data_IF_079743718991
#
_entry.id   IF_079743718991
#
_cell.length_a   1.000
_cell.length_b   1.000
_cell.length_c   1.000
_cell.angle_alpha   90.00
_cell.angle_beta   90.00
_cell.angle_gamma   90.00
#
_symmetry.space_group_name_H-M   'P 1'
#
loop_
_entity.id
_entity.type
_entity.pdbx_description
1 polymer ?
#
# COMPACT_ATOMS: atom_id res chain seq x y z
N UNK A 1 -48.35 62.57 63.45
CA UNK A 1 -48.47 60.96 63.55
C UNK A 1 -48.42 61.14 62.09
N UNK A 2 -47.71 60.42 61.04
CA UNK A 2 -47.75 59.51 60.02
C UNK A 2 -46.78 58.50 59.71
N UNK A 3 -46.99 57.44 60.19
CA UNK A 3 -46.10 56.84 59.24
C UNK A 3 -45.83 55.78 58.38
N UNK A 4 -44.41 55.90 57.81
CA UNK A 4 -43.64 55.43 56.63
C UNK A 4 -44.52 53.66 56.70
N UNK A 5 -45.05 53.16 55.80
CA UNK A 5 -44.69 51.75 55.22
C UNK A 5 -43.78 51.86 53.95
N UNK A 6 -42.84 50.93 54.59
CA UNK A 6 -42.26 50.48 53.43
C UNK A 6 -42.88 49.25 52.59
N UNK A 7 -42.85 49.02 51.14
CA UNK A 7 -43.38 48.32 50.70
C UNK A 7 -42.42 47.30 49.74
N UNK A 8 -42.47 45.89 50.04
CA UNK A 8 -41.28 45.28 49.70
C UNK A 8 -41.51 44.35 48.38
N UNK A 9 -41.23 44.34 47.32
CA UNK A 9 -40.67 44.10 46.54
C UNK A 9 -40.78 42.53 46.17
N UNK A 10 -41.45 41.53 45.18
CA UNK A 10 -41.71 40.23 45.47
C UNK A 10 -40.66 40.17 43.92
N UNK A 11 -39.27 39.06 44.20
CA UNK A 11 -38.61 38.48 43.28
C UNK A 11 -39.44 38.02 42.21
N UNK A 12 -39.38 38.51 40.92
CA UNK A 12 -39.55 37.83 39.60
C UNK A 12 -38.82 36.83 39.48
N UNK A 13 -39.41 35.63 39.16
CA UNK A 13 -39.15 34.65 38.67
C UNK A 13 -39.06 34.74 37.57
N UNK A 14 -37.79 34.88 36.80
CA UNK A 14 -36.93 34.95 35.23
C UNK A 14 -37.30 33.01 34.85
N UNK A 15 -38.13 32.91 34.10
CA UNK A 15 -37.96 31.86 33.55
C UNK A 15 -37.18 31.66 32.08
N UNK A 16 -36.41 30.83 32.61
CA UNK A 16 -35.42 30.82 31.14
C UNK A 16 -35.98 29.95 30.69
N UNK A 17 -36.27 30.10 29.33
CA UNK A 17 -36.68 29.40 27.94
C UNK A 17 -36.01 27.90 27.90
N UNK A 18 -36.72 26.64 27.91
CA UNK A 18 -35.86 25.75 27.94
C UNK A 18 -35.54 25.93 26.26
N UNK A 19 -34.48 25.62 25.85
CA UNK A 19 -34.15 25.72 24.59
C UNK A 19 -33.90 24.10 24.56
N UNK A 20 -34.67 23.22 24.39
CA UNK A 20 -34.66 21.79 24.12
C UNK A 20 -33.74 22.04 22.87
N UNK A 21 -32.00 21.90 23.47
CA UNK A 21 -31.28 20.82 22.37
C UNK A 21 -31.69 19.57 22.10
N UNK A 22 -31.44 18.82 20.40
CA UNK A 22 -31.35 17.45 20.06
C UNK A 22 -30.34 16.94 21.06
N UNK A 23 -30.70 15.34 21.08
CA UNK A 23 -29.80 14.47 21.36
C UNK A 23 -29.29 14.16 20.07
N UNK A 24 -27.84 14.43 20.76
CA UNK A 24 -26.65 13.66 19.03
C UNK A 24 -26.67 12.15 19.69
N UNK A 25 -27.41 11.24 19.07
CA UNK A 25 -27.58 9.57 19.35
C UNK A 25 -26.21 9.52 18.94
N UNK A 26 -25.13 9.34 19.29
CA UNK A 26 -23.23 9.14 18.45
C UNK A 26 -23.18 8.35 19.63
N UNK A 27 -22.33 7.09 18.42
CA UNK A 27 -22.03 6.09 19.35
C UNK A 27 -20.55 6.71 20.38
N UNK A 28 -20.27 6.51 21.67
CA UNK A 28 -19.04 6.74 22.20
C UNK A 28 -17.66 6.42 21.72
N UNK A 29 -16.65 6.79 21.73
CA UNK A 29 -15.25 6.44 21.19
C UNK A 29 -15.34 5.09 21.56
N UNK A 30 -14.63 4.30 20.60
CA UNK A 30 -14.41 2.52 20.76
C UNK A 30 -13.33 2.53 21.83
N UNK A 31 -12.35 3.27 21.74
CA UNK A 31 -10.78 3.39 22.37
C UNK A 31 -10.25 3.71 23.80
N UNK A 32 -11.80 4.90 23.93
CA UNK A 32 -11.72 5.08 25.62
C UNK A 32 -10.16 6.17 25.48
N UNK A 33 -9.61 5.92 27.29
CA UNK A 33 -8.05 6.44 27.14
C UNK A 33 -7.23 5.67 27.15
N UNK A 34 -7.41 4.54 25.96
CA UNK A 34 -5.64 3.49 25.99
C UNK A 34 -4.90 3.85 25.22
N UNK A 35 -5.24 5.80 24.45
CA UNK A 35 -3.73 6.07 23.86
C UNK A 35 -3.05 6.70 24.53
N UNK A 36 -3.72 7.46 25.91
CA UNK A 36 -3.13 8.16 27.26
C UNK A 36 -1.69 7.70 27.50
N UNK A 37 -1.63 6.55 27.36
CA UNK A 37 -0.14 5.63 28.39
C UNK A 37 0.82 5.82 27.51
N UNK A 38 0.82 6.09 26.10
CA UNK A 38 2.05 5.70 25.26
C UNK A 38 3.28 6.78 25.36
N UNK A 39 3.01 8.00 26.15
CA UNK A 39 4.07 9.13 26.01
C UNK A 39 5.26 8.68 26.76
N UNK A 40 5.50 7.92 27.65
CA UNK A 40 6.36 7.57 28.56
C UNK A 40 7.58 6.62 28.75
N UNK A 41 7.41 6.36 27.35
CA UNK A 41 8.43 4.98 27.49
C UNK A 41 9.78 5.59 25.95
N UNK A 42 10.93 6.47 26.36
CA UNK A 42 12.28 5.81 25.72
C UNK A 42 12.87 4.72 25.91
N UNK A 43 13.63 3.87 25.71
CA UNK A 43 14.45 3.38 26.22
C UNK A 43 15.53 3.32 25.96
N UNK A 44 17.21 2.92 26.39
CA UNK A 44 18.21 2.53 25.38
C UNK A 44 18.34 1.53 24.59
N UNK A 45 17.10 0.92 25.06
CA UNK A 45 16.75 -0.24 23.55
C UNK A 45 16.37 -0.05 22.30
N UNK A 46 15.72 1.53 22.50
CA UNK A 46 15.82 1.74 20.84
C UNK A 46 16.88 2.16 19.86
N UNK A 47 17.72 2.67 20.73
CA UNK A 47 18.88 2.89 20.05
C UNK A 47 19.26 2.10 19.43
N UNK A 48 19.75 1.09 19.58
CA UNK A 48 20.21 -0.33 19.36
C UNK A 48 19.34 -0.74 18.42
N UNK A 49 18.11 -0.88 18.70
CA UNK A 49 17.33 -1.06 17.57
C UNK A 49 17.52 -0.50 16.29
N UNK A 50 17.41 1.04 16.40
CA UNK A 50 17.67 2.21 15.25
C UNK A 50 18.90 1.82 14.62
N UNK A 51 20.33 1.29 14.89
CA UNK A 51 21.51 1.30 14.97
C UNK A 51 20.94 -0.06 14.19
N UNK A 52 20.37 -1.07 14.22
CA UNK A 52 20.40 -2.46 13.72
C UNK A 52 19.41 -1.94 12.23
N UNK A 53 18.58 -1.30 12.45
CA UNK A 53 17.81 -0.49 10.86
C UNK A 53 18.87 -0.22 10.17
N UNK A 54 19.53 0.82 10.64
CA UNK A 54 20.67 1.33 9.94
C UNK A 54 21.19 0.43 9.18
N UNK A 55 22.11 -0.66 9.20
CA UNK A 55 22.32 -1.66 9.45
C UNK A 55 22.38 -2.21 8.09
N UNK A 56 20.58 -2.73 8.32
CA UNK A 56 20.19 -3.59 7.50
C UNK A 56 19.69 -2.68 6.28
N UNK A 57 19.25 -1.71 6.48
CA UNK A 57 19.12 -0.17 5.42
C UNK A 57 20.32 -0.52 4.16
N UNK A 58 21.16 -0.49 5.10
CA UNK A 58 22.60 -0.06 4.08
C UNK A 58 22.66 -1.22 3.04
N UNK A 59 22.27 -2.99 3.89
CA UNK A 59 22.63 -3.91 3.11
C UNK A 59 21.20 -4.09 1.94
N UNK A 60 20.30 -3.78 2.26
CA UNK A 60 19.00 -3.44 1.29
C UNK A 60 19.54 -2.30 0.00
N UNK A 61 19.77 -1.08 0.09
CA UNK A 61 20.91 -0.17 -0.45
C UNK A 61 21.54 -1.19 -1.83
N UNK A 62 22.36 -2.02 -0.82
CA UNK A 62 23.67 -2.33 -1.78
C UNK A 62 23.06 -3.68 -2.44
N UNK A 63 21.70 -4.22 -2.38
CA UNK A 63 20.87 -5.34 -3.19
C UNK A 63 20.77 -4.27 -4.32
N UNK A 64 19.82 -3.54 -4.02
CA UNK A 64 19.39 -2.23 -5.14
C UNK A 64 20.46 -1.54 -6.44
N UNK A 65 21.17 -1.49 -5.64
CA UNK A 65 22.85 -0.73 -6.29
C UNK A 65 23.39 -1.58 -7.02
N UNK A 66 23.05 -3.40 -6.90
CA UNK A 66 24.43 -4.07 -7.56
C UNK A 66 24.12 -4.25 -9.29
N UNK A 67 25.15 -4.31 -9.97
CA UNK A 67 25.10 -4.04 -11.16
C UNK A 67 24.83 -5.44 -11.81
N UNK A 68 24.80 -6.35 -11.24
CA UNK A 68 24.92 -7.84 -11.74
C UNK A 68 23.77 -8.39 -11.60
N UNK A 69 22.44 -8.22 -10.93
CA UNK A 69 21.19 -9.19 -11.25
C UNK A 69 20.39 -8.33 -12.47
N UNK A 70 19.74 -9.51 -13.12
CA UNK A 70 18.71 -9.20 -14.04
C UNK A 70 17.65 -8.94 -13.91
N UNK A 71 17.08 -7.69 -14.68
CA UNK A 71 16.23 -7.23 -14.95
C UNK A 71 14.98 -7.53 -13.80
N UNK A 72 14.63 -8.75 -14.50
CA UNK A 72 13.57 -9.33 -13.78
C UNK A 72 13.74 -9.61 -11.84
N UNK A 73 14.90 -10.16 -11.29
CA UNK A 73 14.97 -9.80 -10.23
C UNK A 73 15.05 -8.05 -9.82
N UNK A 74 15.52 -7.49 -10.53
CA UNK A 74 15.77 -5.89 -9.55
C UNK A 74 14.06 -5.47 -9.65
N UNK A 75 13.30 -5.52 -10.72
CA UNK A 75 11.81 -5.43 -10.62
C UNK A 75 11.26 -5.95 -9.40
N UNK A 76 11.64 -7.44 -8.84
CA UNK A 76 11.18 -7.92 -8.17
C UNK A 76 11.25 -7.36 -6.85
N UNK A 77 12.48 -7.14 -6.47
CA UNK A 77 12.84 -6.55 -5.30
C UNK A 77 12.27 -4.81 -5.07
N UNK A 78 12.47 -4.43 -6.01
CA UNK A 78 11.41 -2.89 -5.73
C UNK A 78 10.05 -3.73 -5.40
N UNK A 79 8.94 -4.17 -6.03
CA UNK A 79 7.77 -4.27 -5.97
C UNK A 79 7.65 -4.77 -4.31
N UNK A 80 9.00 -5.52 -4.26
CA UNK A 80 9.00 -6.41 -2.76
C UNK A 80 8.75 -4.97 -1.52
N UNK A 81 9.90 -4.44 -1.87
CA UNK A 81 10.60 -3.32 -0.90
C UNK A 81 9.23 -2.09 -0.82
N UNK A 82 8.15 -2.04 -2.26
CA UNK A 82 7.00 -0.96 -1.74
C UNK A 82 5.83 -1.76 -1.62
N UNK A 83 5.88 -3.01 -1.84
CA UNK A 83 4.71 -3.92 -0.79
C UNK A 83 5.21 -3.82 0.67
N UNK A 84 6.08 -4.09 1.24
CA UNK A 84 6.41 -4.12 2.32
C UNK A 84 6.20 -2.61 3.03
N UNK A 85 6.36 -2.02 2.53
CA UNK A 85 6.11 0.06 2.55
C UNK A 85 7.28 0.68 3.43
N UNK A 86 8.26 -0.18 2.40
CA UNK A 86 9.73 0.44 3.05
C UNK A 86 10.21 1.32 1.97
N UNK A 87 9.64 1.49 0.98
CA UNK A 87 10.18 2.52 -0.56
C UNK A 87 10.35 3.63 -0.21
N UNK A 88 10.02 4.02 0.58
CA UNK A 88 10.21 5.78 0.75
C UNK A 88 12.30 6.11 1.53
N UNK A 89 12.48 4.83 1.98
CA UNK A 89 14.04 4.66 2.26
C UNK A 89 15.11 4.84 1.24
N UNK A 90 14.28 4.26 0.32
CA UNK A 90 15.20 3.78 -1.03
C UNK A 90 14.73 4.85 -2.45
N UNK A 91 13.67 6.24 -2.47
CA UNK A 91 13.08 6.63 -3.51
C UNK A 91 14.06 7.33 -4.86
N UNK A 92 15.71 7.50 -4.17
CA UNK A 92 16.48 7.70 -5.22
C UNK A 92 17.08 6.76 -5.75
N UNK A 93 17.22 5.55 -4.96
CA UNK A 93 17.75 4.19 -5.78
C UNK A 93 16.99 3.90 -6.60
N UNK A 94 15.49 3.31 -6.30
CA UNK A 94 14.34 3.18 -6.96
C UNK A 94 14.63 3.96 -8.10
N UNK A 95 14.37 5.66 -8.32
CA UNK A 95 14.06 6.14 -9.21
C UNK A 95 15.25 5.81 -10.18
N UNK A 96 16.21 6.05 -9.84
CA UNK A 96 17.64 5.42 -10.63
C UNK A 96 17.26 4.10 -11.30
N UNK A 97 16.93 3.17 -10.27
CA UNK A 97 16.82 1.67 -11.10
C UNK A 97 15.88 1.61 -12.18
N UNK A 98 14.63 2.43 -11.73
CA UNK A 98 13.56 2.82 -12.93
C UNK A 98 13.78 3.42 -14.33
N UNK A 99 15.03 4.50 -14.36
CA UNK A 99 15.21 5.34 -14.96
C UNK A 99 16.05 4.35 -15.73
N UNK A 100 16.87 3.74 -15.24
CA UNK A 100 17.60 2.66 -16.61
C UNK A 100 16.76 1.62 -17.09
N UNK A 101 15.52 1.30 -16.12
CA UNK A 101 14.75 0.26 -17.13
C UNK A 101 13.67 0.99 -17.88
N UNK A 102 13.59 2.37 -18.03
CA UNK A 102 12.69 2.97 -18.78
C UNK A 102 13.57 3.10 -20.02
N UNK A 103 14.48 3.34 -20.23
CA UNK A 103 15.63 3.73 -21.64
C UNK A 103 16.05 2.02 -22.01
N UNK A 104 15.98 1.31 -21.43
CA UNK A 104 16.23 -0.29 -22.03
C UNK A 104 14.79 -0.51 -22.52
N UNK A 105 13.50 -0.36 -21.81
CA UNK A 105 12.24 -0.50 -22.39
C UNK A 105 11.48 0.11 -23.76
N UNK A 106 12.32 1.14 -24.09
CA UNK A 106 12.15 2.02 -25.00
C UNK A 106 12.87 1.76 -26.10
N UNK A 107 14.35 0.67 -26.19
CA UNK A 107 15.11 0.30 -27.30
C UNK A 107 14.18 -0.61 -28.48
N UNK A 108 13.85 0.37 -29.80
CA UNK A 108 12.70 0.00 -30.71
C UNK A 108 13.78 -1.67 -31.28
N UNK A 109 14.64 -1.58 -31.07
CA UNK A 109 15.55 -3.18 -31.54
C UNK A 109 15.08 -4.21 -30.66
N UNK A 110 14.64 -3.68 -29.54
CA UNK A 110 14.11 -5.17 -28.47
C UNK A 110 12.55 -5.98 -28.86
N UNK A 111 12.02 -5.26 -29.93
CA UNK A 111 10.79 -5.91 -30.26
C UNK A 111 10.52 -7.62 -30.01
N UNK A 112 10.90 -7.93 -29.61
CA UNK A 112 11.48 -9.64 -29.13
C UNK A 112 11.31 -9.86 -28.33
N UNK A 113 11.77 -8.90 -27.58
CA UNK A 113 12.18 -9.43 -25.73
C UNK A 113 10.79 -10.28 -25.33
N UNK A 114 11.26 -11.55 -25.15
CA UNK A 114 10.46 -12.71 -24.84
C UNK A 114 10.00 -12.34 -23.44
N UNK A 115 10.09 -11.91 -22.34
CA UNK A 115 9.29 -11.35 -21.47
C UNK A 115 8.21 -12.07 -21.26
N UNK A 116 7.82 -12.63 -19.90
CA UNK A 116 6.06 -12.91 -19.43
C UNK A 116 5.88 -11.89 -19.38
N UNK A 117 4.31 -12.56 -19.00
CA UNK A 117 3.41 -11.22 -18.75
C UNK A 117 3.30 -10.86 -17.52
N UNK A 118 3.99 -11.78 -16.26
CA UNK A 118 4.68 -10.95 -15.31
C UNK A 118 5.18 -9.94 -15.40
N UNK A 119 6.77 -9.82 -15.91
CA UNK A 119 7.58 -9.26 -16.21
C UNK A 119 6.94 -8.09 -17.23
N UNK A 120 6.39 -8.25 -17.99
CA UNK A 120 5.61 -6.83 -18.52
C UNK A 120 4.78 -6.15 -17.67
N UNK A 121 3.92 -6.89 -17.35
CA UNK A 121 2.62 -6.27 -16.02
C UNK A 121 3.57 -5.51 -14.60
N UNK A 122 4.82 -5.92 -14.52
CA UNK A 122 5.16 -5.75 -13.41
C UNK A 122 5.95 -4.45 -13.26
N UNK A 123 6.78 -4.58 -14.54
CA UNK A 123 7.72 -3.13 -15.24
C UNK A 123 6.33 -1.78 -15.49
N UNK A 124 5.19 -2.37 -16.41
CA UNK A 124 4.13 -1.07 -16.68
C UNK A 124 3.78 -0.62 -15.79
N UNK A 125 3.59 -1.45 -14.40
CA UNK A 125 3.10 -1.00 -13.18
C UNK A 125 3.81 -0.18 -12.58
N UNK A 126 5.15 -0.54 -12.06
CA UNK A 126 6.16 0.34 -11.87
C UNK A 126 6.57 0.88 -12.18
N UNK A 127 6.64 1.89 -13.26
CA UNK A 127 6.76 2.60 -14.32
C UNK A 127 5.81 3.87 -13.89
N UNK A 128 4.30 3.03 -14.22
CA UNK A 128 3.37 4.38 -14.51
C UNK A 128 3.19 4.34 -12.76
N UNK A 129 3.59 3.63 -11.98
CA UNK A 129 3.82 4.39 -10.11
C UNK A 129 4.54 5.33 -9.91
N UNK A 130 5.34 5.69 -10.77
CA UNK A 130 6.11 6.73 -10.66
C UNK A 130 6.37 7.93 -11.90
N UNK A 131 5.03 7.96 -12.33
CA UNK A 131 4.61 8.84 -13.43
C UNK A 131 5.40 8.82 -14.87
N UNK A 132 6.12 7.99 -15.04
CA UNK A 132 6.41 7.08 -16.34
C UNK A 132 4.89 7.08 -17.55
N UNK A 133 5.23 7.66 -18.68
CA UNK A 133 4.45 7.54 -19.84
C UNK A 133 4.64 6.56 -20.44
N UNK A 134 4.34 5.56 -20.25
CA UNK A 134 4.36 3.93 -20.81
C UNK A 134 3.38 3.67 -21.76
N UNK A 135 3.14 3.03 -23.08
CA UNK A 135 2.13 3.05 -23.83
C UNK A 135 1.63 1.78 -23.46
N UNK A 136 0.29 1.17 -23.45
CA UNK A 136 -0.10 0.16 -23.02
C UNK A 136 -0.42 -0.90 -24.29
N UNK A 137 0.09 -0.24 -25.32
CA UNK A 137 0.37 -1.05 -26.57
C UNK A 137 1.47 -2.72 -26.45
N UNK A 138 2.44 -2.16 -25.39
CA UNK A 138 3.05 -3.47 -24.91
C UNK A 138 2.27 -4.99 -24.72
N UNK A 139 0.94 -4.86 -24.36
CA UNK A 139 -0.17 -5.92 -23.86
C UNK A 139 -0.58 -6.60 -25.46
N UNK A 140 -0.19 -5.87 -26.49
CA UNK A 140 -0.98 -6.07 -27.73
C UNK A 140 -0.08 -7.84 -28.22
N UNK A 141 0.84 -7.69 -27.59
CA UNK A 141 1.64 -9.21 -27.58
C UNK A 141 0.96 -10.31 -27.25
N UNK A 142 0.37 -10.11 -26.07
CA UNK A 142 -0.61 -11.42 -25.39
C UNK A 142 -1.89 -11.42 -25.59
N UNK A 143 -2.54 -10.76 -26.75
CA UNK A 143 -3.71 -10.94 -27.49
C UNK A 143 -3.25 -11.77 -28.84
N UNK A 144 -4.40 -12.85 -29.09
CA UNK A 144 -4.60 -13.19 -30.43
C UNK A 144 -5.30 -12.51 -31.85
N UNK A 145 -5.08 -12.68 -32.75
CA UNK A 145 -5.68 -12.20 -33.80
C UNK A 145 -6.73 -11.81 -33.96
N UNK A 146 -8.04 -12.68 -33.34
CA UNK A 146 -9.09 -12.19 -33.54
C UNK A 146 -9.42 -10.95 -32.24
N UNK A 147 -8.51 -10.43 -31.58
CA UNK A 147 -8.34 -8.96 -30.65
C UNK A 147 -8.50 -9.31 -29.57
N UNK A 148 -8.48 -10.68 -28.63
CA UNK A 148 -8.73 -11.11 -27.37
C UNK A 148 -7.37 -11.55 -26.44
N UNK A 149 -7.72 -11.53 -24.93
CA UNK A 149 -6.00 -11.79 -24.95
C UNK A 149 -6.12 -13.69 -24.79
N UNK A 150 -4.83 -14.01 -25.37
CA UNK A 150 -4.53 -15.33 -25.07
C UNK A 150 -4.64 -16.45 -24.08
N UNK A 151 -5.94 -17.63 -24.30
CA UNK A 151 -6.46 -18.41 -23.55
C UNK A 151 -4.95 -19.04 -22.39
N UNK A 152 -3.83 -19.44 -23.44
CA UNK A 152 -2.30 -19.79 -22.54
C UNK A 152 -2.53 -18.36 -21.41
N UNK A 153 -2.42 -17.70 -21.09
CA UNK A 153 -2.42 -16.93 -20.27
C UNK A 153 -2.91 -17.64 -19.17
N UNK A 154 -4.38 -18.00 -18.76
CA UNK A 154 -5.23 -18.58 -17.98
C UNK A 154 -4.45 -19.09 -17.14
N UNK A 155 -3.40 -19.61 -17.75
CA UNK A 155 -2.44 -20.86 -16.75
C UNK A 155 -1.20 -20.19 -15.73
N UNK A 156 -1.07 -19.25 -16.23
CA UNK A 156 0.05 -18.05 -15.40
C UNK A 156 -1.01 -17.21 -13.99
N UNK A 157 -0.99 -17.93 -13.22
CA UNK A 157 -2.06 -17.35 -11.73
C UNK A 157 -0.80 -15.92 -11.92
N UNK A 158 0.37 -16.30 -11.78
CA UNK A 158 0.94 -14.87 -11.39
C UNK A 158 1.00 -13.85 -11.96
N UNK A 159 1.06 -13.77 -13.35
CA UNK A 159 1.68 -12.80 -14.19
C UNK A 159 -0.22 -12.26 -14.63
N UNK A 160 -1.25 -13.43 -14.57
CA UNK A 160 -2.45 -12.42 -14.40
C UNK A 160 -2.59 -11.87 -12.95
N UNK A 161 -2.18 -12.47 -11.84
CA UNK A 161 -2.45 -11.27 -10.64
C UNK A 161 -1.78 -9.62 -11.02
N UNK A 162 -0.21 -9.68 -11.70
CA UNK A 162 0.31 -8.74 -12.09
C UNK A 162 -0.41 -8.12 -13.00
N UNK A 163 -0.75 -8.74 -14.06
CA UNK A 163 -1.75 -7.90 -15.07
C UNK A 163 -2.65 -7.16 -14.35
N UNK A 164 -3.62 -7.67 -13.61
CA UNK A 164 -4.84 -7.48 -12.92
C UNK A 164 -4.45 -6.06 -11.77
N UNK A 165 -3.44 -6.28 -11.48
CA UNK A 165 -2.81 -5.01 -10.69
C UNK A 165 -2.33 -3.81 -11.57
N UNK A 166 -1.60 -4.19 -12.28
CA UNK A 166 -1.65 -3.00 -13.81
C UNK A 166 -2.79 -2.04 -14.14
N UNK A 167 -3.85 -2.87 -14.26
CA UNK A 167 -4.86 -2.26 -14.82
C UNK A 167 -5.68 -0.91 -14.33
N UNK A 168 -5.38 -1.34 -13.28
CA UNK A 168 -5.58 -0.01 -11.82
C UNK A 168 -5.10 1.21 -12.38
N UNK A 169 -3.90 1.27 -12.90
CA UNK A 169 -3.36 2.50 -13.48
C UNK A 169 -3.37 3.21 -14.98
N UNK A 170 -4.56 2.62 -15.41
CA UNK A 170 -4.95 2.95 -16.82
C UNK A 170 -5.49 4.48 -16.80
N UNK A 171 -5.54 5.12 -17.75
CA UNK A 171 -5.77 6.14 -18.09
C UNK A 171 -6.99 6.33 -19.26
N UNK A 172 -7.59 7.01 -19.62
CA UNK A 172 -8.48 7.46 -20.31
C UNK A 172 -8.05 7.60 -21.63
N UNK A 173 -8.83 6.46 -22.60
CA UNK A 173 -8.72 5.98 -23.96
C UNK A 173 -7.43 4.45 -24.04
N UNK A 174 -7.45 4.05 -22.84
CA UNK A 174 -6.57 2.74 -23.25
C UNK A 174 -7.65 1.43 -23.10
N UNK A 175 -8.50 1.44 -24.22
CA UNK A 175 -8.95 0.33 -24.14
C UNK A 175 -8.31 -1.43 -23.82
N UNK A 176 -7.77 -1.28 -24.49
CA UNK A 176 -6.44 -2.91 -24.04
C UNK A 176 -6.81 -3.10 -22.44
N UNK A 177 -6.40 -2.19 -21.75
CA UNK A 177 -6.29 -2.02 -20.41
C UNK A 177 -7.41 -2.63 -19.19
N UNK A 178 -8.61 -1.52 -20.34
CA UNK A 178 -10.05 -2.00 -19.71
C UNK A 178 -10.42 -3.40 -19.78
N UNK A 179 -10.18 -4.14 -21.16
CA UNK A 179 -10.59 -5.74 -21.75
C UNK A 179 -9.64 -6.14 -20.86
N UNK A 180 -8.22 -6.01 -20.57
CA UNK A 180 -7.45 -6.73 -19.63
C UNK A 180 -7.50 -6.78 -18.10
N UNK A 181 -8.31 -5.93 -17.43
CA UNK A 181 -9.18 -6.21 -16.11
C UNK A 181 -9.91 -6.78 -16.33
N UNK A 182 -11.28 -6.91 -17.38
CA UNK A 182 -12.32 -7.80 -17.09
C UNK A 182 -11.54 -9.25 -17.28
N UNK A 183 -10.85 -9.54 -18.12
CA UNK A 183 -10.23 -10.75 -18.24
C UNK A 183 -9.51 -11.08 -16.70
N UNK A 184 -8.78 -10.54 -16.34
CA UNK A 184 -8.01 -10.77 -15.37
C UNK A 184 -8.95 -10.65 -13.99
N UNK A 185 -9.57 -10.11 -14.00
CA UNK A 185 -10.76 -10.07 -12.87
C UNK A 185 -10.87 -11.33 -12.92
N UNK A 186 -12.35 -12.16 -13.99
CA UNK A 186 -12.99 -12.94 -14.34
C UNK A 186 -11.94 -14.45 -14.14
N UNK A 187 -10.86 -14.19 -14.57
CA UNK A 187 -10.28 -15.47 -14.66
C UNK A 187 -9.47 -15.65 -13.40
N UNK A 188 -9.03 -14.35 -12.70
CA UNK A 188 -8.69 -14.73 -11.07
C UNK A 188 -9.42 -15.08 -10.13
N UNK A 189 -10.75 -15.12 -10.79
CA UNK A 189 -11.94 -15.42 -9.58
C UNK A 189 -12.32 -16.89 -10.07
N UNK A 190 -11.90 -17.32 -10.96
CA UNK A 190 -12.31 -18.74 -11.29
C UNK A 190 -11.28 -19.12 -10.73
N UNK A 191 -9.87 -18.88 -10.44
CA UNK A 191 -8.41 -19.56 -10.17
C UNK A 191 -8.71 -19.54 -8.41
N UNK A 192 -8.91 -18.70 -7.66
CA UNK A 192 -9.03 -18.35 -6.38
C UNK A 192 -9.07 -19.50 -5.42
N UNK A 193 -10.08 -20.35 -6.21
CA UNK A 193 -10.73 -21.76 -5.37
C UNK A 193 -9.21 -22.73 -5.66
N UNK A 194 -8.98 -22.55 -6.48
CA UNK A 194 -7.67 -23.78 -6.39
C UNK A 194 -5.90 -23.32 -6.55
N UNK A 195 -6.09 -22.14 -5.93
CA UNK A 195 -4.44 -22.21 -5.81
C UNK A 195 -4.11 -22.33 -4.43
N UNK A 196 -3.03 -22.72 -3.64
CA UNK A 196 -2.30 -22.71 -2.97
C UNK A 196 -1.81 -21.47 -2.16
N UNK A 197 -1.63 -21.40 -0.39
CA UNK A 197 -0.97 -20.57 -0.20
C UNK A 197 0.47 -20.34 -0.54
N UNK A 198 1.19 -19.00 -0.21
CA UNK A 198 0.35 -17.36 -0.51
C UNK A 198 -0.18 -17.28 -1.54
N UNK A 199 -0.21 -17.86 -2.63
CA UNK A 199 -0.75 -16.88 -3.98
C UNK A 199 -2.44 -16.94 -3.69
N UNK A 200 -3.44 -17.89 -3.15
CA UNK A 200 -4.54 -17.75 -3.21
C UNK A 200 -4.99 -16.68 -2.26
N UNK A 201 -4.25 -16.18 -1.53
CA UNK A 201 -4.59 -15.47 -0.63
C UNK A 201 -4.12 -13.97 -0.80
N UNK A 202 -3.29 -13.81 -1.81
CA UNK A 202 -2.83 -12.72 -2.52
C UNK A 202 -3.99 -12.23 -3.49
N UNK A 203 -4.19 -13.38 -4.23
CA UNK A 203 -5.31 -12.76 -5.42
C UNK A 203 -6.86 -12.91 -4.71
N UNK A 204 -7.44 -13.23 -3.54
CA UNK A 204 -8.40 -13.02 -2.70
C UNK A 204 -8.59 -11.63 -2.55
N UNK A 205 -7.48 -11.13 -1.51
CA UNK A 205 -6.87 -10.01 -1.49
C UNK A 205 -7.06 -9.11 -2.55
N UNK A 206 -6.29 -8.86 -3.58
CA UNK A 206 -6.20 -8.35 -4.50
C UNK A 206 -7.69 -7.39 -5.13
N UNK A 207 -8.34 -8.72 -5.55
CA UNK A 207 -9.54 -8.75 -5.82
C UNK A 207 -10.74 -7.81 -4.97
N UNK A 208 -10.41 -7.74 -4.05
CA UNK A 208 -11.25 -6.76 -3.01
C UNK A 208 -10.74 -5.56 -3.47
N UNK A 209 -9.16 -5.19 -2.90
CA UNK A 209 -7.97 -3.87 -2.62
C UNK A 209 -7.38 -4.14 -3.19
N UNK A 210 -7.03 -3.66 -4.68
CA UNK A 210 -5.66 -3.46 -5.38
C UNK A 210 -5.04 -2.86 -4.81
N UNK A 211 -3.46 -3.29 -5.01
CA UNK A 211 -2.56 -2.44 -4.34
C UNK A 211 -2.26 -1.06 -4.41
N UNK A 212 -2.49 -0.48 -5.49
CA UNK A 212 -2.62 1.35 -6.03
C UNK A 212 -3.76 1.32 -4.98
N UNK A 213 -4.67 1.14 -4.93
CA UNK A 213 -5.75 2.07 -4.37
C UNK A 213 -5.72 1.88 -2.90
N UNK A 214 -4.87 0.64 -2.28
CA UNK A 214 -4.88 0.84 -0.69
C UNK A 214 -3.55 1.77 0.01
N UNK A 215 -4.23 1.81 1.41
CA UNK A 215 -3.53 2.02 2.24
C UNK A 215 -2.17 1.46 2.37
N UNK A 216 -0.99 1.94 2.01
CA UNK A 216 0.11 1.83 2.05
C UNK A 216 0.76 0.74 3.16
N UNK A 217 0.30 1.10 4.50
CA UNK A 217 0.88 0.78 5.66
C UNK A 217 0.33 -0.77 5.75
N UNK A 218 -1.33 -0.57 5.77
CA UNK A 218 -2.70 -1.82 6.16
C UNK A 218 -2.34 -2.71 5.10
N UNK A 219 -1.44 -2.80 3.65
CA UNK A 219 -0.99 -2.93 2.82
C UNK A 219 -0.01 -4.30 3.31
N UNK A 220 1.27 -2.93 3.70
CA UNK A 220 2.25 -3.77 4.11
C UNK A 220 2.29 -5.15 5.61
N UNK A 221 1.15 -4.40 6.68
CA UNK A 221 0.73 -5.17 7.43
C UNK A 221 0.05 -6.67 6.98
N UNK A 222 -0.53 -6.76 6.19
CA UNK A 222 -0.96 -7.98 5.89
C UNK A 222 0.25 -8.59 4.92
N UNK A 223 0.87 -8.07 3.65
CA UNK A 223 2.13 -8.68 2.97
C UNK A 223 3.17 -9.34 3.81
N UNK A 224 3.14 -9.09 5.02
CA UNK A 224 4.27 -9.67 5.52
C UNK A 224 4.07 -10.77 5.63
N UNK A 225 2.76 -11.38 6.23
CA UNK A 225 2.52 -12.80 6.48
C UNK A 225 2.94 -13.53 4.98
N UNK A 226 2.15 -12.45 4.21
CA UNK A 226 2.29 -13.71 2.87
C UNK A 226 3.89 -13.71 2.19
N UNK A 227 4.90 -12.79 2.63
CA UNK A 227 6.12 -12.60 1.95
C UNK A 227 6.85 -13.72 2.66
N UNK A 228 6.47 -13.85 4.19
CA UNK A 228 7.50 -14.82 4.99
C UNK A 228 6.93 -16.35 4.62
N UNK A 229 5.94 -16.42 3.64
CA UNK A 229 5.33 -17.83 3.40
C UNK A 229 5.80 -18.30 2.16
N UNK A 230 6.50 -17.32 1.43
CA UNK A 230 7.36 -17.24 0.11
C UNK A 230 8.50 -18.02 0.08
N UNK A 231 8.79 -19.31 -0.56
CA UNK A 231 9.97 -20.32 0.30
C UNK A 231 11.64 -19.11 -0.32
N UNK A 232 11.25 -18.21 -0.90
CA UNK A 232 12.25 -17.50 -2.18
C UNK A 232 12.19 -16.12 -1.59
N UNK A 233 11.45 -15.55 -0.49
CA UNK A 233 12.21 -14.56 0.47
C UNK A 233 13.33 -13.71 0.58
N UNK A 234 13.57 -13.01 0.56
CA UNK A 234 15.00 -12.21 1.50
C UNK A 234 14.25 -11.79 2.58
N UNK A 235 15.55 -12.77 3.15
CA UNK A 235 15.18 -12.38 5.06
C UNK A 235 15.86 -11.58 5.71
N UNK A 236 16.65 -10.33 5.28
CA UNK A 236 17.35 -9.57 5.64
C UNK A 236 16.22 -8.01 5.05
N UNK A 237 15.42 -8.33 3.69
CA UNK A 237 14.88 -7.42 3.50
C UNK A 237 13.54 -6.98 3.68
N UNK A 238 12.77 -8.64 4.77
CA UNK A 238 11.49 -8.99 5.62
C UNK A 238 12.05 -8.54 6.92
N UNK A 239 13.22 -8.99 7.54
CA UNK A 239 13.54 -8.45 9.13
C UNK A 239 13.79 -6.87 9.03
N UNK A 240 14.57 -6.23 8.00
CA UNK A 240 14.22 -4.65 7.72
C UNK A 240 13.01 -3.88 7.95
N UNK A 241 12.36 -4.57 7.13
CA UNK A 241 10.31 -3.82 6.95
C UNK A 241 9.68 -4.13 8.17
N UNK A 242 9.85 -5.14 8.80
CA UNK A 242 9.26 -5.35 10.35
C UNK A 242 9.53 -4.67 11.13
N UNK A 243 11.39 -4.40 11.55
CA UNK A 243 11.78 -3.69 12.61
C UNK A 243 11.52 -1.93 12.49
N UNK A 244 11.58 -1.57 10.87
CA UNK A 244 11.21 -0.61 10.47
C UNK A 244 9.85 -0.10 10.78
N UNK A 245 9.01 -0.79 10.38
CA UNK A 245 7.11 -1.10 10.74
C UNK A 245 6.84 -0.96 12.22
N UNK A 246 7.54 -0.92 13.10
CA UNK A 246 7.31 -1.36 14.81
C UNK A 246 8.11 -0.03 15.41
N UNK A 247 8.91 0.14 14.55
CA UNK A 247 9.75 1.88 14.85
C UNK A 247 8.56 3.15 14.55
N UNK A 248 8.21 3.12 13.41
CA UNK A 248 6.97 4.42 13.24
C UNK A 248 5.84 3.76 13.65
N UNK A 249 5.38 2.34 14.27
CA UNK A 249 4.54 1.98 14.80
C UNK A 249 4.71 2.93 16.31
N UNK A 250 6.12 2.61 16.67
CA UNK A 250 6.03 3.58 18.34
C UNK A 250 5.91 4.72 18.30
N UNK A 251 6.43 5.61 17.19
CA UNK A 251 6.42 6.96 16.89
C UNK A 251 4.68 7.75 16.73
N UNK A 252 4.26 6.78 15.86
CA UNK A 252 2.70 7.34 15.50
C UNK A 252 1.58 6.85 16.94
N UNK A 253 2.17 5.78 17.95
CA UNK A 253 1.65 5.73 19.02
C UNK A 253 1.59 7.13 20.05
N UNK A 254 3.36 7.48 19.87
CA UNK A 254 3.40 8.47 20.27
C UNK A 254 2.67 10.18 20.03
N UNK A 255 2.37 10.16 19.07
CA UNK A 255 2.16 10.86 18.32
C UNK A 255 0.24 10.69 18.71
N UNK A 256 -0.42 9.87 18.33
CA UNK A 256 -1.75 9.50 18.59
C UNK A 256 -2.10 9.53 20.03
N UNK A 257 -0.88 9.47 21.02
CA UNK A 257 -0.74 10.19 22.80
C UNK A 257 -1.38 11.34 23.14
N UNK A 258 -0.40 12.07 22.20
CA UNK A 258 -0.41 13.77 22.68
C UNK A 258 -1.77 14.27 22.12
N UNK A 259 -2.22 13.63 20.71
CA UNK A 259 -3.52 13.96 20.33
C UNK A 259 -4.36 13.83 21.09
N UNK A 260 -4.48 12.50 21.79
CA UNK A 260 -5.33 12.37 22.70
C UNK A 260 -5.47 12.88 24.09
N UNK A 261 -4.70 13.45 24.47
CA UNK A 261 -4.31 14.18 25.59
C UNK A 261 -4.80 15.91 25.14
N UNK A 262 -4.25 16.55 24.39
CA UNK A 262 -5.13 17.35 23.78
C UNK A 262 -6.06 18.10 23.79
#
# INVERSE_FOLDING_TARGET
MYALVSGVAAPTKNAMAETNCRSANSHPSIWGDNFLTYASESSETEENLKQQVQKLKEEVRRMLTSLVEKLSQKLNLIDVIQRLSVSYHFENDIEKALQQLHMTFHNPNDRENDDDLYTVALQFRLLRQQGYRISCDKFTKFKESNGNFKESLISDARGMLSLYEATHLRVHGEAILDEALVFSATHLKSMATHLSSPLAAQVSHALKQPIHIGIQRLEARRYFSIYQEDPSHNKVLLTFAKLDFNLLQKMHQKEVSNIARW
#
